data_IF_866488143187
#
_entry.id   IF_866488143187
#
_cell.length_a   1.000
_cell.length_b   1.000
_cell.length_c   1.000
_cell.angle_alpha   90.00
_cell.angle_beta   90.00
_cell.angle_gamma   90.00
#
_symmetry.space_group_name_H-M   'P 1'
#
loop_
_entity.id
_entity.type
_entity.pdbx_description
1 polymer ?
#
# COMPACT_ATOMS: atom_id res chain seq x y z
N UNK A 1 -2.67 -15.54 23.25
CA UNK A 1 -3.16 -14.62 22.29
C UNK A 1 -2.59 -14.24 21.09
N UNK A 2 -3.66 -13.87 20.13
CA UNK A 2 -3.00 -14.13 18.69
C UNK A 2 -2.62 -12.43 18.22
N UNK A 3 -1.72 -11.88 18.55
CA UNK A 3 -1.50 -10.22 17.55
C UNK A 3 -1.08 -9.96 16.19
N UNK A 4 -2.07 -9.33 15.49
CA UNK A 4 -1.89 -8.51 14.18
C UNK A 4 -0.36 -8.01 14.07
N UNK A 5 0.15 -7.61 14.60
CA UNK A 5 1.29 -6.66 14.65
C UNK A 5 2.71 -6.87 15.38
N UNK A 6 3.78 -6.94 15.24
CA UNK A 6 4.78 -7.03 15.99
C UNK A 6 4.51 -6.74 17.53
N UNK A 7 4.31 -4.94 17.01
CA UNK A 7 4.27 -4.27 18.69
C UNK A 7 3.15 -4.65 19.42
N UNK A 8 1.93 -5.12 18.68
CA UNK A 8 0.68 -5.58 19.96
C UNK A 8 1.05 -6.75 20.12
N UNK A 9 1.90 -7.65 19.71
CA UNK A 9 2.60 -9.04 20.48
C UNK A 9 3.91 -8.49 21.50
N UNK A 10 4.40 -7.77 21.28
CA UNK A 10 5.68 -7.42 22.30
C UNK A 10 4.49 -6.43 23.44
N UNK A 11 3.44 -5.94 23.14
CA UNK A 11 2.30 -5.44 24.12
C UNK A 11 1.98 -5.91 24.78
N UNK A 12 1.22 -7.05 24.36
CA UNK A 12 0.49 -8.34 25.18
C UNK A 12 1.43 -9.61 25.67
N UNK A 13 2.38 -9.59 25.11
CA UNK A 13 3.50 -10.89 25.97
C UNK A 13 4.18 -10.07 27.52
N UNK A 14 3.60 -8.77 27.84
CA UNK A 14 3.84 -8.11 29.17
C UNK A 14 2.55 -8.67 29.95
N UNK A 15 2.18 -8.73 29.47
CA UNK A 15 0.71 -9.11 30.54
C UNK A 15 0.18 -10.47 30.43
N UNK A 16 0.16 -11.18 29.18
CA UNK A 16 -0.22 -12.29 28.89
C UNK A 16 0.53 -13.27 28.69
N UNK A 17 0.28 -14.45 29.08
CA UNK A 17 1.32 -16.31 28.62
C UNK A 17 1.02 -16.31 27.20
N UNK A 18 1.42 -16.87 26.45
CA UNK A 18 1.42 -17.42 25.19
C UNK A 18 0.93 -16.34 24.15
N UNK A 19 1.48 -15.45 23.77
CA UNK A 19 1.27 -14.43 22.79
C UNK A 19 2.21 -14.71 21.24
N UNK A 20 1.16 -15.02 20.53
CA UNK A 20 1.99 -14.92 19.50
C UNK A 20 1.88 -13.84 17.95
N UNK A 21 2.48 -13.46 17.50
CA UNK A 21 2.48 -12.83 16.69
C UNK A 21 1.57 -13.71 15.38
N UNK A 22 0.77 -13.59 14.54
CA UNK A 22 0.09 -13.75 13.38
C UNK A 22 -0.35 -12.54 12.46
N UNK A 23 0.41 -12.02 11.36
CA UNK A 23 0.29 -11.12 10.35
C UNK A 23 -1.52 -11.40 10.23
N UNK A 24 -2.20 -10.32 9.14
CA UNK A 24 -3.33 -10.19 8.90
C UNK A 24 -3.35 -10.96 7.53
N UNK A 25 -4.54 -11.81 7.54
CA UNK A 25 -4.99 -12.76 5.87
C UNK A 25 -5.53 -11.41 5.04
N UNK A 26 -4.80 -11.77 3.46
CA UNK A 26 -5.30 -10.78 3.07
C UNK A 26 -5.49 -11.98 1.63
N UNK A 27 -5.86 -11.18 0.39
CA UNK A 27 -7.05 -11.70 -0.89
C UNK A 27 -5.54 -12.49 -1.54
N UNK A 28 -4.57 -12.32 -1.96
CA UNK A 28 -3.22 -12.53 -2.61
C UNK A 28 -2.97 -13.99 -1.80
N UNK A 29 -2.84 -14.98 -3.82
CA UNK A 29 -2.59 -16.05 -3.08
C UNK A 29 -1.04 -16.31 -3.10
N UNK A 30 -0.47 -15.59 -3.81
CA UNK A 30 0.86 -15.49 -4.46
C UNK A 30 1.43 -14.10 -4.96
N UNK A 31 2.76 -14.00 -4.59
CA UNK A 31 3.42 -12.56 -5.14
C UNK A 31 3.34 -12.81 -6.74
N UNK A 32 3.18 -11.46 -7.49
CA UNK A 32 3.09 -11.75 -9.00
C UNK A 32 2.70 -10.66 -9.34
N UNK A 33 4.35 -9.80 -9.83
CA UNK A 33 4.35 -8.41 -10.27
C UNK A 33 4.72 -8.38 -12.01
N UNK A 34 4.18 -7.22 -12.26
CA UNK A 34 4.10 -7.21 -13.80
C UNK A 34 5.45 -7.24 -14.35
N UNK A 35 5.95 -7.56 -15.38
CA UNK A 35 6.94 -6.83 -15.57
C UNK A 35 7.01 -5.62 -16.67
N UNK A 36 7.98 -4.96 -17.11
CA UNK A 36 7.96 -3.79 -18.05
C UNK A 36 7.20 -2.88 -17.02
N UNK A 37 6.52 -1.42 -18.07
CA UNK A 37 6.42 -0.75 -17.33
C UNK A 37 5.20 0.22 -17.26
N UNK A 38 4.61 0.42 -16.17
CA UNK A 38 2.89 1.40 -16.53
C UNK A 38 3.66 2.22 -17.10
N UNK A 39 2.27 3.33 -16.93
CA UNK A 39 2.10 5.12 -17.63
C UNK A 39 1.51 5.61 -16.49
N UNK A 40 0.98 5.06 -15.55
CA UNK A 40 0.43 6.29 -14.05
C UNK A 40 0.90 5.96 -12.63
N UNK A 41 0.62 6.48 -12.14
CA UNK A 41 0.80 6.12 -10.21
C UNK A 41 -0.60 6.06 -9.99
N UNK A 42 -1.02 5.13 -9.03
CA UNK A 42 -2.35 4.71 -8.32
C UNK A 42 -2.25 5.28 -7.00
N UNK A 43 -3.40 5.71 -6.49
CA UNK A 43 -3.91 5.97 -5.05
C UNK A 43 -5.19 5.29 -5.30
N UNK A 44 -5.49 4.34 -3.94
CA UNK A 44 -6.89 3.59 -3.96
C UNK A 44 -7.48 3.62 -2.38
N UNK A 45 -8.53 3.58 -2.42
CA UNK A 45 -8.87 3.42 -0.58
C UNK A 45 -10.95 3.63 -1.28
N UNK A 46 -11.37 3.29 0.02
CA UNK A 46 -12.77 3.82 0.10
C UNK A 46 -12.84 5.24 0.50
N UNK A 47 -12.91 6.42 -0.26
CA UNK A 47 -12.90 7.45 -0.05
C UNK A 47 -13.52 8.42 0.60
N UNK A 48 -14.97 7.61 1.30
CA UNK A 48 -15.95 8.22 2.29
C UNK A 48 -15.07 8.08 3.90
N UNK A 49 -13.43 7.33 3.66
CA UNK A 49 -13.26 7.70 4.90
C UNK A 49 -12.72 8.66 4.95
N UNK A 50 -12.46 9.68 6.18
CA UNK A 50 -11.80 10.83 6.27
C UNK A 50 -10.05 10.38 6.22
N UNK A 51 -9.54 9.19 6.28
CA UNK A 51 -8.38 9.04 6.47
C UNK A 51 -7.39 8.91 5.15
N UNK A 52 -8.43 8.44 3.95
CA UNK A 52 -8.15 8.06 2.53
C UNK A 52 -8.51 8.95 1.75
N UNK A 53 -9.45 9.86 2.16
CA UNK A 53 -10.29 11.30 1.44
C UNK A 53 -8.46 12.21 1.57
N UNK A 54 -7.97 12.37 2.97
CA UNK A 54 -7.00 13.26 3.39
C UNK A 54 -5.41 12.58 2.28
N UNK A 55 -5.17 11.69 2.34
CA UNK A 55 -4.14 11.10 1.62
C UNK A 55 -4.73 11.08 0.13
N UNK A 56 -5.80 11.04 -0.39
CA UNK A 56 -5.67 11.34 -2.01
C UNK A 56 -6.08 13.17 -2.13
N UNK A 57 -6.38 14.37 -1.06
CA UNK A 57 -6.18 15.73 -1.43
C UNK A 57 -4.32 16.02 -1.14
N UNK A 58 -3.87 15.10 -0.42
CA UNK A 58 -2.60 15.68 0.08
C UNK A 58 -1.68 15.22 -1.32
N UNK A 59 -2.03 13.70 -1.64
CA UNK A 59 -1.28 13.33 -3.57
C UNK A 59 -1.80 14.48 -4.43
N UNK A 60 -3.36 15.11 -4.75
CA UNK A 60 -3.47 16.28 -5.46
C UNK A 60 -2.64 17.24 -5.38
N UNK A 61 -2.74 18.08 -4.53
CA UNK A 61 -2.41 19.42 -3.75
C UNK A 61 -0.73 19.54 -3.59
N UNK A 62 -0.30 18.55 -3.25
CA UNK A 62 1.19 18.72 -2.59
C UNK A 62 2.12 17.98 -3.99
N UNK A 63 1.59 16.28 -4.23
CA UNK A 63 2.13 15.37 -4.34
C UNK A 63 2.69 15.96 -6.32
N UNK A 64 1.05 15.80 -6.86
CA UNK A 64 1.01 15.74 -8.28
C UNK A 64 0.62 17.09 -8.99
N UNK A 65 0.10 18.32 -8.18
CA UNK A 65 0.34 19.22 -8.88
C UNK A 65 1.80 19.76 -9.58
N UNK A 66 1.74 20.17 -10.95
CA UNK A 66 2.46 20.22 -11.61
C UNK A 66 3.77 19.34 -12.14
N UNK A 67 3.73 18.12 -11.44
CA UNK A 67 4.07 17.12 -11.46
C UNK A 67 3.59 16.30 -13.15
N UNK A 68 4.98 16.03 -13.77
CA UNK A 68 5.22 15.36 -15.19
C UNK A 68 4.52 13.74 -15.10
N UNK A 69 4.04 13.36 -14.22
CA UNK A 69 3.03 11.97 -14.00
C UNK A 69 1.98 11.81 -13.87
N UNK A 70 1.15 11.29 -14.94
CA UNK A 70 -0.28 10.57 -14.61
C UNK A 70 -0.86 10.26 -13.32
N UNK A 71 -1.81 10.57 -12.16
CA UNK A 71 -2.16 10.04 -11.08
C UNK A 71 -3.89 9.77 -10.97
N UNK A 72 -4.49 8.56 -10.94
CA UNK A 72 -5.22 8.18 -11.05
C UNK A 72 -5.40 7.64 -9.48
N UNK A 73 -6.80 7.92 -9.18
CA UNK A 73 -7.34 7.86 -7.60
C UNK A 73 -8.63 7.17 -7.82
N UNK A 74 -8.51 6.29 -7.11
CA UNK A 74 -9.59 4.90 -7.31
C UNK A 74 -10.56 4.80 -6.38
N UNK A 75 -11.81 5.06 -5.81
CA UNK A 75 -12.28 4.25 -4.76
C UNK A 75 -13.50 4.79 -4.86
N UNK A 76 -14.43 4.75 -3.57
CA UNK A 76 -15.92 4.58 -3.77
C UNK A 76 -16.49 5.74 -2.60
N UNK A 77 -16.96 6.92 -3.42
CA UNK A 77 -17.41 8.83 -2.50
C UNK A 77 -16.68 9.35 -1.96
N UNK A 78 -15.73 9.93 -3.48
CA UNK A 78 -15.50 10.93 -2.63
C UNK A 78 -16.01 12.26 -2.31
N UNK A 79 -15.14 13.08 -1.46
CA UNK A 79 -15.57 14.29 -0.85
C UNK A 79 -16.11 14.95 -2.24
N UNK A 80 -17.00 15.90 -1.93
CA UNK A 80 -16.90 17.55 -2.82
C UNK A 80 -15.26 18.19 -2.66
N UNK A 81 -15.21 17.91 -1.61
CA UNK A 81 -13.68 18.57 -1.64
C UNK A 81 -12.42 18.01 -3.23
N UNK A 82 -12.43 16.83 -2.55
CA UNK A 82 -11.41 16.15 -3.43
C UNK A 82 -11.97 16.41 -4.89
N UNK A 83 -13.14 15.96 -5.18
CA UNK A 83 -13.66 16.36 -7.04
C UNK A 83 -13.09 17.54 -7.12
N UNK A 84 -13.36 18.41 -6.15
CA UNK A 84 -12.83 19.80 -6.79
C UNK A 84 -11.20 19.95 -6.59
N UNK A 85 -10.81 19.67 -5.85
CA UNK A 85 -9.04 19.36 -6.17
C UNK A 85 -8.60 18.54 -7.53
N UNK A 86 -9.25 17.96 -7.81
CA UNK A 86 -8.92 17.30 -9.05
C UNK A 86 -8.88 17.59 -10.26
N UNK A 87 -10.05 18.56 -9.90
CA UNK A 87 -10.65 19.13 -11.29
C UNK A 87 -9.90 20.51 -11.78
N UNK A 88 -8.91 21.18 -10.48
CA UNK A 88 -7.75 22.26 -10.68
C UNK A 88 -6.50 21.04 -11.18
N UNK A 89 -6.17 20.15 -11.46
CA UNK A 89 -5.33 19.38 -11.56
C UNK A 89 -5.04 18.62 -12.80
N UNK A 90 -4.45 18.64 -13.88
CA UNK A 90 -5.11 18.29 -15.09
C UNK A 90 -4.45 17.14 -15.41
N UNK A 91 -2.91 16.38 -14.85
CA UNK A 91 -2.74 14.82 -14.71
C UNK A 91 -3.48 14.32 -13.60
N UNK A 92 -4.14 14.55 -12.92
CA UNK A 92 -5.11 13.63 -11.87
C UNK A 92 -6.76 13.37 -12.48
N UNK A 93 -6.81 12.04 -12.41
CA UNK A 93 -7.78 11.69 -12.60
C UNK A 93 -8.83 10.79 -11.28
N UNK A 94 -10.05 11.08 -11.68
CA UNK A 94 -10.53 10.20 -10.11
C UNK A 94 -11.60 9.40 -10.60
N UNK A 95 -11.43 8.03 -10.57
CA UNK A 95 -12.37 7.05 -11.00
C UNK A 95 -13.28 6.51 -9.89
N UNK A 96 -14.27 6.81 -9.53
CA UNK A 96 -15.30 6.39 -8.88
C UNK A 96 -16.07 4.84 -9.17
N UNK A 97 -16.75 4.95 -7.98
CA UNK A 97 -17.78 3.19 -8.30
C UNK A 97 -17.39 2.40 -9.42
N UNK A 98 -16.01 2.01 -8.86
CA UNK A 98 -15.08 0.97 -9.73
C UNK A 98 -15.17 -0.59 -9.02
N UNK A 99 -15.72 -1.23 -9.49
CA UNK A 99 -15.60 -2.57 -8.70
C UNK A 99 -14.09 -2.98 -8.27
N UNK A 100 -14.24 -4.05 -7.13
CA UNK A 100 -13.09 -4.69 -6.41
C UNK A 100 -11.62 -5.47 -7.59
N UNK A 101 -12.18 -5.76 -8.34
CA UNK A 101 -11.49 -6.28 -9.84
C UNK A 101 -10.82 -5.48 -10.63
N UNK A 102 -11.50 -4.08 -11.02
CA UNK A 102 -10.99 -3.18 -11.56
C UNK A 102 -9.77 -2.34 -10.66
N UNK A 103 -10.04 -2.70 -8.88
CA UNK A 103 -9.06 -1.53 -8.22
C UNK A 103 -7.90 -2.86 -8.35
N UNK A 104 -7.81 -4.05 -8.64
CA UNK A 104 -6.97 -5.47 -8.80
C UNK A 104 -6.54 -4.86 -9.84
N UNK A 105 -7.25 -4.75 -10.89
CA UNK A 105 -6.10 -4.32 -12.32
C UNK A 105 -5.45 -3.09 -11.85
N UNK A 106 -6.31 -2.08 -11.72
CA UNK A 106 -5.03 -0.54 -11.31
C UNK A 106 -4.31 -0.85 -10.59
N UNK A 107 -3.99 -1.79 -9.76
CA UNK A 107 -3.08 -2.00 -8.82
C UNK A 107 -1.42 -2.52 -9.47
N UNK A 108 -2.07 -3.47 -10.32
CA UNK A 108 -1.07 -4.04 -11.64
C UNK A 108 -1.09 -3.57 -12.63
N UNK A 109 -1.62 -2.10 -12.95
CA UNK A 109 -1.26 -2.05 -14.47
C UNK A 109 -0.70 -0.45 -13.60
N UNK A 110 -0.79 0.04 -13.20
CA UNK A 110 0.41 1.38 -12.40
C UNK A 110 1.52 1.08 -12.29
N UNK A 111 2.28 1.77 -12.41
CA UNK A 111 3.71 2.10 -12.52
C UNK A 111 4.20 1.95 -11.24
N UNK A 112 3.45 2.50 -10.42
CA UNK A 112 3.91 3.25 -8.83
C UNK A 112 2.55 3.37 -8.00
N UNK A 113 2.26 2.40 -6.72
CA UNK A 113 1.52 2.41 -6.34
C UNK A 113 1.73 3.47 -5.33
N UNK A 114 1.36 4.44 -5.05
CA UNK A 114 1.31 5.86 -3.75
C UNK A 114 0.57 5.67 -2.88
N UNK A 115 1.11 5.63 -1.59
CA UNK A 115 0.42 5.32 -0.31
C UNK A 115 0.83 6.08 0.86
N UNK A 116 0.29 7.38 1.02
CA UNK A 116 0.19 7.91 2.13
C UNK A 116 -0.55 7.52 2.76
N UNK A 117 -0.18 7.70 4.31
CA UNK A 117 -1.09 7.83 5.73
C UNK A 117 -0.72 8.85 6.37
N UNK A 118 -2.20 9.61 7.21
CA UNK A 118 -2.08 10.12 8.32
C UNK A 118 -1.95 9.93 9.55
N UNK A 119 -2.60 8.23 9.29
CA UNK A 119 -2.45 7.50 10.44
C UNK A 119 -1.88 6.02 10.66
N UNK A 120 -0.99 6.11 11.68
CA UNK A 120 -0.11 4.76 11.65
C UNK A 120 -1.21 4.10 12.67
N UNK A 121 -2.11 2.92 12.07
CA UNK A 121 -2.82 2.01 12.36
C UNK A 121 -2.34 0.46 11.49
N UNK A 122 -1.41 0.09 12.38
CA UNK A 122 -0.88 -1.33 11.91
C UNK A 122 -1.35 -1.91 10.29
N UNK A 123 -0.74 -2.90 9.79
CA UNK A 123 -0.77 -3.37 8.40
C UNK A 123 -2.04 -3.07 7.93
N UNK A 124 -1.77 -2.20 6.73
CA UNK A 124 -2.94 -1.70 5.87
C UNK A 124 -3.61 -3.15 4.63
N UNK A 125 -4.35 -3.17 4.37
CA UNK A 125 -4.54 -4.56 3.48
C UNK A 125 -4.41 -3.96 2.03
N UNK A 126 -4.45 -2.81 1.68
CA UNK A 126 -3.98 -2.17 0.43
C UNK A 126 -2.41 -1.91 0.46
N UNK A 127 -2.15 -1.99 1.37
CA UNK A 127 0.01 -2.41 1.08
C UNK A 127 0.03 -3.58 0.56
N UNK A 128 -0.56 -4.57 1.58
CA UNK A 128 -0.31 -5.85 0.71
C UNK A 128 -1.06 -6.28 -0.62
N UNK A 129 -1.89 -5.73 -1.11
CA UNK A 129 -2.53 -6.11 -2.06
C UNK A 129 -1.05 -5.22 -2.97
N UNK A 130 -0.81 -4.38 -3.13
CA UNK A 130 0.31 -3.65 -3.88
C UNK A 130 1.70 -4.14 -4.16
N UNK A 131 1.96 -4.55 -2.82
CA UNK A 131 3.20 -5.63 -2.52
C UNK A 131 3.19 -6.76 -3.22
N UNK A 132 2.03 -7.49 -3.07
CA UNK A 132 1.81 -8.84 -4.00
C UNK A 132 1.37 -8.85 -4.99
N UNK A 133 0.80 -7.44 -6.03
CA UNK A 133 0.72 -7.49 -7.11
C UNK A 133 0.93 -6.53 -8.10
N UNK A 134 1.61 -5.51 -7.46
CA UNK A 134 1.91 -3.87 -7.77
C UNK A 134 3.14 -4.16 -8.53
N UNK A 135 3.83 -3.01 -8.83
CA UNK A 135 5.14 -3.11 -9.29
C UNK A 135 5.84 -1.90 -8.17
N UNK A 136 6.14 -0.83 -8.10
CA UNK A 136 6.68 0.25 -7.27
C UNK A 136 5.69 0.46 -5.98
N UNK A 137 5.86 0.67 -5.05
CA UNK A 137 5.39 0.97 -3.86
C UNK A 137 6.03 2.01 -3.30
N UNK A 138 5.45 3.67 -3.40
CA UNK A 138 6.11 4.76 -2.54
C UNK A 138 4.91 5.60 -1.34
N UNK A 139 5.78 5.58 -0.18
CA UNK A 139 4.32 5.78 0.72
C UNK A 139 5.08 6.84 1.65
N UNK A 140 4.84 7.12 2.94
CA UNK A 140 5.22 7.72 3.81
C UNK A 140 5.66 6.93 5.14
N UNK A 141 6.24 7.64 6.08
CA UNK A 141 6.48 6.92 7.14
C UNK A 141 5.53 5.91 7.86
N UNK A 142 4.27 6.68 8.20
CA UNK A 142 3.20 5.92 8.99
C UNK A 142 2.66 4.98 8.21
N UNK A 143 2.40 5.09 7.14
CA UNK A 143 2.17 3.71 6.23
C UNK A 143 2.72 2.12 6.28
N UNK A 144 4.41 2.17 6.70
CA UNK A 144 5.10 1.12 6.72
C UNK A 144 5.55 0.91 8.14
N UNK A 145 5.40 1.91 9.63
CA UNK A 145 5.92 1.70 10.74
C UNK A 145 5.76 0.88 11.62
N UNK A 146 6.73 -0.13 11.63
CA UNK A 146 6.36 -1.47 12.73
C UNK A 146 6.15 -2.54 12.04
N UNK A 147 5.55 -2.22 10.87
CA UNK A 147 5.24 -3.65 9.64
C UNK A 147 6.44 -4.26 9.30
N UNK A 148 7.23 -4.38 9.10
CA UNK A 148 8.85 -5.30 8.83
C UNK A 148 8.45 -5.17 7.39
N UNK A 149 7.73 -4.11 6.60
CA UNK A 149 7.83 -4.03 5.29
C UNK A 149 8.10 -2.74 5.21
N UNK A 150 8.90 -1.78 5.55
CA UNK A 150 9.51 -0.63 5.38
C UNK A 150 10.54 -0.89 3.76
N UNK A 151 11.38 -1.78 4.05
CA UNK A 151 12.50 -2.30 2.99
C UNK A 151 12.22 -2.61 1.52
N UNK A 152 10.48 -2.80 1.64
CA UNK A 152 10.00 -3.44 0.31
C UNK A 152 9.54 -2.10 -0.39
N UNK A 153 9.41 -1.21 0.30
CA UNK A 153 9.20 -0.06 0.03
C UNK A 153 9.94 1.33 -0.43
N UNK A 154 9.54 2.25 -1.24
CA UNK A 154 10.11 3.67 -0.89
C UNK A 154 9.64 4.67 -0.20
N UNK A 155 10.17 4.77 1.08
CA UNK A 155 9.28 5.63 2.20
C UNK A 155 9.86 6.91 2.01
N UNK A 156 9.44 7.66 1.96
CA UNK A 156 8.96 9.66 2.33
C UNK A 156 8.89 9.95 2.85
N UNK A 157 9.11 10.89 3.87
CA UNK A 157 8.60 11.70 4.78
C UNK A 157 7.55 13.34 3.72
N UNK A 158 8.28 13.27 3.18
CA UNK A 158 7.48 15.05 2.37
C UNK A 158 7.60 14.78 1.30
N UNK A 159 6.56 15.29 0.46
CA UNK A 159 6.05 15.58 -0.72
C UNK A 159 7.25 15.60 -1.86
N UNK A 160 8.34 16.77 -1.57
CA UNK A 160 9.17 17.10 -2.49
C UNK A 160 10.00 15.45 -2.51
N UNK A 161 10.11 15.02 -1.67
CA UNK A 161 11.02 13.62 -1.95
C UNK A 161 9.96 12.45 -2.56
N UNK A 162 8.61 12.46 -2.07
CA UNK A 162 7.75 11.63 -2.66
C UNK A 162 7.94 11.81 -4.40
N UNK A 163 7.78 12.76 -4.77
CA UNK A 163 8.35 13.20 -5.90
C UNK A 163 8.96 12.70 -6.85
N UNK A 164 10.26 13.02 -6.54
CA UNK A 164 11.41 12.36 -6.64
C UNK A 164 11.31 10.85 -6.67
N UNK A 165 10.99 10.43 -5.71
CA UNK A 165 10.85 8.79 -5.90
C UNK A 165 9.62 8.42 -6.96
N UNK A 166 8.64 8.73 -7.34
CA UNK A 166 7.92 8.80 -8.30
C UNK A 166 8.19 8.80 -8.89
N UNK A 167 9.32 9.52 -9.56
CA UNK A 167 9.61 10.33 -11.22
C UNK A 167 10.49 9.00 -11.22
N UNK A 168 11.53 8.56 -10.14
CA UNK A 168 12.46 7.94 -10.61
C UNK A 168 12.14 5.93 -10.79
N UNK A 169 10.66 5.92 -10.09
CA UNK A 169 10.04 4.71 -10.26
C UNK A 169 9.45 4.74 -11.51
N UNK A 170 8.91 6.19 -12.41
CA UNK A 170 8.22 6.14 -13.32
C UNK A 170 8.95 5.00 -14.46
N UNK A 171 10.93 5.38 -14.87
CA UNK A 171 11.29 4.80 -15.89
C UNK A 171 11.98 3.81 -15.48
N UNK A 172 11.56 3.12 -14.70
CA UNK A 172 12.71 2.00 -13.96
C UNK A 172 11.76 0.82 -14.16
N UNK A 173 11.79 -0.77 -14.46
CA UNK A 173 11.02 -1.92 -14.16
C UNK A 173 11.20 -2.06 -12.55
N UNK A 174 10.55 -2.79 -12.00
CA UNK A 174 10.19 -3.63 -10.70
C UNK A 174 10.18 -5.10 -10.55
N UNK A 175 11.95 -5.63 -10.64
CA UNK A 175 12.50 -6.38 -11.29
C UNK A 175 14.27 -6.96 -10.18
N UNK A 176 14.53 -7.78 -10.49
CA UNK A 176 15.19 -7.76 -10.11
C UNK A 176 15.96 -7.95 -8.40
N UNK A 177 17.02 -7.74 -7.71
CA UNK A 177 17.10 -7.96 -6.12
C UNK A 177 16.05 -7.53 -5.19
N UNK A 178 15.44 -5.92 -5.61
CA UNK A 178 14.18 -5.67 -4.91
C UNK A 178 12.78 -7.05 -4.82
N UNK A 179 12.72 -7.31 -6.64
CA UNK A 179 11.98 -8.51 -5.99
C UNK A 179 12.03 -9.43 -5.38
N UNK A 180 13.14 -10.04 -5.59
CA UNK A 180 14.10 -11.47 -4.74
C UNK A 180 13.20 -10.89 -3.57
N UNK A 181 13.82 -10.16 -2.52
CA UNK A 181 14.31 -10.11 -1.63
C UNK A 181 12.06 -9.54 -0.94
N UNK A 182 11.43 -8.98 -1.81
CA UNK A 182 10.42 -8.83 -1.67
C UNK A 182 9.29 -10.16 -1.89
N UNK A 183 9.81 -11.09 -2.24
CA UNK A 183 9.00 -12.43 -2.80
C UNK A 183 9.45 -13.17 -1.24
N UNK A 184 11.13 -13.45 -0.89
CA UNK A 184 11.04 -13.37 0.33
C UNK A 184 10.37 -13.28 1.32
N UNK A 185 10.11 -12.12 1.76
CA UNK A 185 10.08 -11.61 3.08
C UNK A 185 7.75 -12.02 2.82
N UNK A 186 7.30 -11.84 2.28
CA UNK A 186 6.13 -11.96 1.79
C UNK A 186 5.22 -13.23 1.85
N UNK A 187 6.28 -14.44 1.03
CA UNK A 187 5.78 -15.35 1.15
C UNK A 187 6.11 -16.14 2.82
N UNK A 188 7.60 -15.69 3.47
CA UNK A 188 7.58 -16.22 4.30
C UNK A 188 6.65 -15.68 5.87
N UNK A 189 6.23 -14.25 5.81
CA UNK A 189 5.58 -13.94 6.65
C UNK A 189 4.14 -13.89 6.25
N UNK A 190 3.72 -13.75 5.41
CA UNK A 190 2.27 -13.32 4.75
C UNK A 190 1.48 -14.38 4.17
N UNK A 191 1.96 -15.62 4.19
CA UNK A 191 1.26 -16.86 3.34
C UNK A 191 0.17 -17.38 4.71
N UNK A 192 -0.84 -17.16 3.68
CA UNK A 192 -2.45 -17.13 4.23
C UNK A 192 -2.35 -19.04 4.83
N UNK A 193 -1.56 -19.77 4.07
CA UNK A 193 -2.04 -21.15 4.53
C UNK A 193 -0.60 -21.27 5.75
N UNK A 194 0.56 -20.83 5.45
CA UNK A 194 1.81 -20.94 6.63
C UNK A 194 1.08 -20.45 7.95
N UNK A 195 0.31 -19.47 8.24
CA UNK A 195 -0.21 -18.77 9.13
C UNK A 195 -1.25 -19.04 9.56
N UNK A 196 -2.23 -19.75 8.67
CA UNK A 196 -3.13 -20.92 9.17
C UNK A 196 -2.93 -22.17 9.71
N UNK A 197 -2.19 -22.52 9.26
CA UNK A 197 -1.05 -24.04 9.65
C UNK A 197 -0.22 -23.48 11.27
N UNK A 198 0.30 -22.55 11.25
CA UNK A 198 0.79 -21.99 12.83
C UNK A 198 -0.12 -22.20 13.68
N UNK A 199 -1.36 -21.51 13.18
CA UNK A 199 -2.58 -21.03 14.29
C UNK A 199 -3.11 -22.42 14.41
N UNK A 200 -3.19 -23.48 13.76
CA UNK A 200 -3.53 -24.94 14.28
C UNK A 200 -2.43 -25.62 15.24
N UNK A 201 -1.24 -25.45 15.01
CA UNK A 201 0.00 -25.87 15.78
C UNK A 201 -0.44 -25.31 17.45
N UNK A 202 -1.02 -24.19 17.32
CA UNK A 202 -1.06 -23.41 18.69
C UNK A 202 -2.17 -24.32 19.47
N UNK A 203 -2.90 -24.65 18.73
CA UNK A 203 -4.38 -25.23 19.01
C UNK A 203 -4.42 -26.95 20.06
N UNK A 204 -2.91 -27.50 19.37
CA UNK A 204 -2.49 -28.42 19.95
C UNK A 204 -1.90 -28.42 21.46
#
# INVERSE_FOLDING_TARGET
LLAISPADAAYFARHFRNVHHVPAFHSCGRVNVPDGLGDFALYHGALSVPENDQAARFLVNEVFDGLDVRLVIAGSNASAELRRDVARVPNVELRENIGTDEIHRLVREAQVNVLPTFQATGIKLKLLLCLFTGRHVVCNPPMVEGTGLEELCRVQADAPRMRLAIQACMGKPANGATLEKRLAVLEERFDNRRNAEAILRLLR
#
